data_IF_011864158721
#
_entry.id   IF_011864158721
#
_cell.length_a   1.000
_cell.length_b   1.000
_cell.length_c   1.000
_cell.angle_alpha   90.00
_cell.angle_beta   90.00
_cell.angle_gamma   90.00
#
_symmetry.space_group_name_H-M   'P 1'
#
loop_
_entity.id
_entity.type
_entity.pdbx_description
1 polymer ?
#
# COMPACT_ATOMS: atom_id res chain seq x y z
N UNK A 1 -12.96 -13.55 -0.93
CA UNK A 1 -11.13 -13.70 -0.62
C UNK A 1 -10.79 -12.48 -0.43
N UNK A 2 -9.96 -12.18 0.56
CA UNK A 2 -9.86 -10.75 0.41
C UNK A 2 -8.12 -10.97 0.69
N UNK A 3 -7.99 -9.99 0.02
CA UNK A 3 -6.30 -9.31 0.02
C UNK A 3 -5.96 -8.17 1.27
N UNK A 4 -4.78 -9.15 1.64
CA UNK A 4 -3.78 -7.52 2.24
C UNK A 4 -2.79 -7.38 1.08
N UNK A 5 -2.17 -5.98 0.34
CA UNK A 5 -1.31 -5.65 0.02
C UNK A 5 -0.61 -4.95 1.14
N UNK A 6 1.07 -5.15 0.93
CA UNK A 6 1.38 -4.90 2.01
C UNK A 6 2.84 -3.95 1.14
N UNK A 7 3.40 -2.94 1.46
CA UNK A 7 4.33 -2.18 0.83
C UNK A 7 5.44 -1.25 2.27
N UNK A 8 6.17 -1.09 1.49
CA UNK A 8 7.53 -1.09 1.94
C UNK A 8 8.74 -1.92 2.36
N UNK A 9 10.04 -1.33 2.45
CA UNK A 9 11.35 -2.39 2.53
C UNK A 9 12.00 -2.63 3.50
N UNK A 10 11.82 -4.49 3.55
CA UNK A 10 12.56 -4.99 4.60
C UNK A 10 13.60 -4.63 5.35
N UNK A 11 14.53 -3.62 4.06
CA UNK A 11 16.03 -2.92 4.82
C UNK A 11 15.93 -1.48 4.81
N UNK A 12 14.83 -1.23 5.63
CA UNK A 12 14.89 0.10 5.96
C UNK A 12 14.33 0.51 7.37
N UNK A 13 14.38 -0.08 7.99
CA UNK A 13 13.94 -0.25 9.34
C UNK A 13 12.40 -0.57 9.80
N UNK A 14 12.03 0.55 10.55
CA UNK A 14 10.76 0.35 10.74
C UNK A 14 9.51 0.05 9.40
N UNK A 15 10.06 0.31 7.79
CA UNK A 15 9.79 0.41 6.65
C UNK A 15 9.26 -1.17 6.48
N UNK A 16 10.15 -2.03 7.20
CA UNK A 16 9.89 -3.45 6.77
C UNK A 16 8.84 -3.66 7.68
N UNK A 17 8.00 -3.13 7.99
CA UNK A 17 6.68 -3.58 9.02
C UNK A 17 5.85 -3.87 8.11
N UNK A 18 5.56 -3.65 6.60
CA UNK A 18 4.72 -4.40 5.84
C UNK A 18 5.14 -6.00 5.26
N UNK A 19 6.53 -5.68 4.69
CA UNK A 19 7.15 -7.05 4.28
C UNK A 19 6.76 -8.06 5.26
N UNK A 20 7.21 -7.52 6.69
CA UNK A 20 7.07 -8.63 8.07
C UNK A 20 5.91 -9.28 7.86
N UNK A 21 4.15 -8.22 7.94
CA UNK A 21 3.38 -8.85 7.75
C UNK A 21 3.11 -9.34 6.90
N UNK A 22 3.72 -9.74 5.40
CA UNK A 22 3.53 -10.83 4.60
C UNK A 22 4.18 -11.82 4.76
N UNK A 23 5.68 -12.03 5.82
CA UNK A 23 6.07 -13.46 5.77
C UNK A 23 5.57 -14.29 7.21
N UNK A 24 4.83 -13.26 8.13
CA UNK A 24 4.09 -13.44 9.01
C UNK A 24 2.44 -14.36 8.47
N UNK A 25 1.95 -13.57 7.56
CA UNK A 25 0.82 -14.22 6.85
C UNK A 25 0.88 -15.52 6.11
N UNK A 26 2.40 -15.76 5.77
CA UNK A 26 2.61 -16.81 4.97
C UNK A 26 2.97 -18.00 5.77
N UNK A 27 3.76 -17.84 7.20
CA UNK A 27 3.96 -18.70 8.22
C UNK A 27 2.72 -18.92 9.03
N UNK A 28 1.96 -18.39 8.92
CA UNK A 28 0.46 -18.94 9.86
C UNK A 28 -0.38 -18.23 8.56
N UNK A 29 -0.63 -18.75 7.96
CA UNK A 29 -2.06 -18.65 6.84
C UNK A 29 -3.66 -18.43 7.39
N UNK A 30 -3.98 -17.34 7.12
CA UNK A 30 -5.33 -16.65 7.90
C UNK A 30 -6.41 -16.95 6.64
N UNK A 31 -6.96 -17.59 7.31
CA UNK A 31 -8.27 -18.41 5.82
C UNK A 31 -9.06 -17.12 5.67
N UNK A 32 -9.36 -17.61 4.11
CA UNK A 32 -9.92 -16.35 3.06
C UNK A 32 -9.26 -15.23 2.87
N UNK A 33 -8.11 -14.82 3.57
CA UNK A 33 -6.84 -13.92 3.17
C UNK A 33 -5.78 -14.48 2.20
N UNK A 34 -5.38 -13.90 1.11
CA UNK A 34 -3.78 -13.50 1.07
C UNK A 34 -3.08 -12.37 0.88
N UNK A 35 -1.61 -12.72 1.12
CA UNK A 35 -1.11 -11.41 1.12
C UNK A 35 -0.23 -11.54 -0.03
N UNK A 36 0.00 -10.07 -0.33
CA UNK A 36 0.81 -10.03 -1.83
C UNK A 36 2.03 -8.61 -1.01
N UNK A 37 2.80 -9.13 -1.13
CA UNK A 37 4.38 -8.45 -1.35
C UNK A 37 4.57 -7.48 -1.95
N UNK A 38 4.18 -5.93 -1.48
CA UNK A 38 4.32 -5.21 -3.27
C UNK A 38 5.85 -4.28 -2.89
N UNK A 39 6.33 -4.61 -1.87
CA UNK A 39 7.75 -4.01 -1.59
C UNK A 39 8.04 -2.44 -1.99
N UNK A 40 8.98 -1.72 -2.19
CA UNK A 40 8.99 -0.32 -1.91
C UNK A 40 8.14 -0.01 -3.27
N UNK A 41 7.50 -0.61 -4.10
CA UNK A 41 7.24 -0.41 -5.67
C UNK A 41 5.86 -1.33 -6.23
N UNK A 42 4.77 -0.92 -5.12
CA UNK A 42 3.31 -1.87 -4.67
C UNK A 42 2.69 -1.83 -6.56
N UNK A 43 3.05 -0.66 -6.88
CA UNK A 43 2.56 -0.57 -8.49
C UNK A 43 3.15 -1.58 -9.47
N UNK A 44 4.14 -2.30 -9.33
CA UNK A 44 4.34 -3.73 -10.00
C UNK A 44 3.43 -4.64 -9.94
N UNK A 45 2.69 -4.93 -8.42
CA UNK A 45 1.71 -6.03 -7.98
C UNK A 45 0.03 -5.78 -8.49
N UNK A 46 -0.18 -4.55 -8.89
CA UNK A 46 -1.48 -4.19 -9.08
C UNK A 46 -1.77 -5.44 -10.06
N UNK A 47 -1.40 -5.52 -11.16
CA UNK A 47 -1.66 -6.33 -11.98
C UNK A 47 -2.52 -7.88 -11.26
N UNK A 48 -1.37 -8.33 -10.16
CA UNK A 48 -1.76 -9.39 -9.62
C UNK A 48 -3.07 -9.60 -8.91
N UNK A 49 -3.29 -8.58 -8.33
CA UNK A 49 -4.37 -7.80 -7.05
C UNK A 49 -5.72 -7.76 -8.02
N UNK A 50 -5.50 -7.22 -8.96
CA UNK A 50 -6.51 -7.02 -10.34
C UNK A 50 -6.87 -8.51 -11.07
N UNK A 51 -5.70 -9.16 -10.88
CA UNK A 51 -6.23 -10.62 -11.32
C UNK A 51 -6.82 -11.61 -10.26
N UNK A 52 -6.30 -11.18 -8.77
CA UNK A 52 -6.99 -12.02 -7.88
C UNK A 52 -8.54 -11.71 -7.40
N UNK A 53 -8.98 -10.71 -8.17
CA UNK A 53 -10.63 -10.07 -7.76
C UNK A 53 -10.94 -9.84 -6.41
N UNK A 54 -10.18 -9.78 -5.37
CA UNK A 54 -10.82 -9.67 -4.01
C UNK A 54 -11.91 -8.68 -3.80
N UNK A 55 -13.08 -9.56 -2.84
CA UNK A 55 -14.27 -8.99 -2.53
C UNK A 55 -13.68 -7.84 -1.39
N UNK A 56 -12.62 -7.70 -0.93
CA UNK A 56 -12.06 -6.62 0.00
C UNK A 56 -10.31 -6.69 -0.20
N UNK A 57 -9.75 -5.20 -0.07
CA UNK A 57 -8.52 -4.69 -0.52
C UNK A 57 -8.02 -3.87 0.76
N UNK A 58 -7.16 -5.05 1.82
CA UNK A 58 -6.56 -3.71 2.73
C UNK A 58 -4.88 -3.88 2.10
N UNK A 59 -4.84 -2.21 2.35
CA UNK A 59 -2.99 -1.82 2.43
C UNK A 59 -3.06 -1.75 3.34
N UNK A 60 -1.47 -2.21 3.83
CA UNK A 60 -0.75 -1.61 4.98
C UNK A 60 0.63 -1.20 4.41
N UNK A 61 1.23 -0.27 5.51
CA UNK A 61 2.26 0.67 4.82
C UNK A 61 2.42 1.00 6.26
N UNK A 62 3.81 1.40 6.08
CA UNK A 62 4.88 2.23 7.66
C UNK A 62 4.68 3.81 7.48
N UNK A 63 4.14 4.64 8.03
CA UNK A 63 3.92 6.00 7.39
C UNK A 63 3.75 6.64 8.36
N UNK A 64 4.78 7.78 8.50
CA UNK A 64 5.02 8.64 9.55
C UNK A 64 3.38 9.81 9.76
N UNK A 65 2.81 9.47 10.81
CA UNK A 65 1.36 10.19 11.41
C UNK A 65 1.70 11.14 12.53
N UNK A 66 2.78 11.76 12.54
CA UNK A 66 3.16 12.73 14.09
C UNK A 66 2.33 11.62 15.29
N UNK A 67 2.57 10.47 15.11
CA UNK A 67 2.00 9.73 16.46
C UNK A 67 3.16 9.15 16.81
N UNK A 68 2.78 8.43 18.23
CA UNK A 68 4.06 7.82 19.05
C UNK A 68 4.78 6.66 17.95
N UNK A 69 5.44 6.18 18.30
CA UNK A 69 6.04 5.22 17.65
C UNK A 69 5.39 3.28 17.73
N UNK A 70 4.76 3.07 16.24
CA UNK A 70 3.83 1.66 16.68
C UNK A 70 2.79 2.18 16.52
N UNK A 71 1.68 3.04 16.87
CA UNK A 71 0.62 3.88 16.68
C UNK A 71 0.28 2.96 15.55
N UNK A 72 -1.28 2.55 15.04
CA UNK A 72 -1.94 2.17 13.99
C UNK A 72 -2.88 3.05 14.05
N UNK A 73 -3.52 3.29 13.09
CA UNK A 73 -4.50 4.07 12.22
C UNK A 73 -5.33 3.37 10.93
N UNK A 74 -6.42 3.43 11.12
CA UNK A 74 -6.74 3.04 9.91
C UNK A 74 -7.27 4.18 9.15
N UNK A 75 -6.86 4.37 7.58
CA UNK A 75 -6.74 5.99 7.62
C UNK A 75 -7.90 5.97 6.09
N UNK A 76 -8.85 7.08 6.26
CA UNK A 76 -9.70 7.02 4.81
C UNK A 76 -9.11 7.51 4.00
N UNK A 77 -8.96 6.55 2.19
CA UNK A 77 -9.11 6.38 1.17
C UNK A 77 -8.75 8.00 0.47
N UNK A 78 -9.94 8.43 1.07
CA UNK A 78 -9.65 10.40 0.82
C UNK A 78 -8.57 11.38 1.49
N UNK A 79 -7.91 10.55 2.63
CA UNK A 79 -6.70 11.37 3.40
C UNK A 79 -5.53 10.61 2.77
N UNK A 80 -5.84 9.37 2.25
CA UNK A 80 -4.37 8.69 1.51
C UNK A 80 -3.94 9.22 0.48
N UNK A 81 -4.72 9.70 -0.58
CA UNK A 81 -4.75 10.85 -1.67
C UNK A 81 -3.62 11.51 -1.64
N UNK A 82 -3.30 12.61 -0.55
CA UNK A 82 -2.41 13.37 -0.37
C UNK A 82 -0.76 12.57 -0.04
N UNK A 83 -0.92 11.89 0.74
CA UNK A 83 0.45 10.63 1.31
C UNK A 83 1.25 9.90 0.38
N UNK A 84 0.07 9.25 -0.36
CA UNK A 84 0.26 8.65 -1.72
C UNK A 84 0.80 9.35 -2.85
N UNK A 85 0.18 10.86 -3.61
CA UNK A 85 1.19 11.77 -4.29
C UNK A 85 2.57 12.03 -3.28
N UNK A 86 2.91 12.11 -1.97
CA UNK A 86 4.42 12.89 -1.49
C UNK A 86 5.06 11.45 -2.01
N UNK A 87 4.82 10.34 -1.43
CA UNK A 87 5.66 8.95 -2.06
C UNK A 87 6.04 8.47 -3.70
N UNK A 88 6.23 9.72 -4.24
CA UNK A 88 6.73 9.54 -5.49
C UNK A 88 7.53 11.17 -5.79
N UNK A 89 8.50 11.05 -6.12
CA UNK A 89 9.77 12.35 -6.52
C UNK A 89 9.06 12.95 -7.60
N UNK A 90 8.46 14.31 -7.63
CA UNK A 90 8.42 15.20 -8.37
C UNK A 90 7.81 15.21 -9.92
N UNK A 91 6.48 14.93 -10.26
CA UNK A 91 6.42 15.41 -11.07
C UNK A 91 4.92 15.74 -11.37
N UNK A 92 4.02 17.28 -11.25
CA UNK A 92 2.94 17.66 -11.32
C UNK A 92 2.53 17.36 -12.93
N UNK A 93 2.07 16.13 -12.87
CA UNK A 93 1.14 15.96 -14.23
C UNK A 93 -0.32 16.80 -14.47
N UNK A 94 0.34 18.20 -14.54
CA UNK A 94 -0.56 19.28 -15.10
C UNK A 94 -1.15 18.59 -16.31
N UNK A 95 -2.29 18.20 -16.66
CA UNK A 95 -2.76 18.07 -18.00
C UNK A 95 -3.45 19.51 -18.57
N UNK A 96 -2.50 19.79 -19.43
CA UNK A 96 -3.47 21.19 -19.60
C UNK A 96 -4.57 20.90 -20.89
N UNK A 97 -5.32 21.28 -20.10
CA UNK A 97 -7.02 21.50 -20.72
C UNK A 97 -6.70 21.56 -22.39
N UNK A 98 -7.31 20.37 -22.89
CA UNK A 98 -7.73 20.85 -24.51
C UNK A 98 -8.85 21.93 -24.96
N UNK A 99 -8.44 22.89 -25.21
CA UNK A 99 -9.86 23.73 -25.69
C UNK A 99 -10.67 22.76 -26.17
N UNK A 100 -11.93 22.98 -25.85
CA UNK A 100 -13.58 22.79 -26.58
C UNK A 100 -13.21 23.61 -28.24
N UNK A 101 -13.69 23.10 -29.15
CA UNK A 101 -14.40 23.02 -30.21
C UNK A 101 -13.96 24.70 -30.49
#
# INVERSE_FOLDING_TARGET
MNVVLTVGNSMMGDDGAGPLLAEMMADAPIEGWIAVNGGSTPENVTHQIRDLKPSRLVIVDATDMELAPGEIRIVNPDDIAEMFFMSTHNMPLNFPDRPAT
#
